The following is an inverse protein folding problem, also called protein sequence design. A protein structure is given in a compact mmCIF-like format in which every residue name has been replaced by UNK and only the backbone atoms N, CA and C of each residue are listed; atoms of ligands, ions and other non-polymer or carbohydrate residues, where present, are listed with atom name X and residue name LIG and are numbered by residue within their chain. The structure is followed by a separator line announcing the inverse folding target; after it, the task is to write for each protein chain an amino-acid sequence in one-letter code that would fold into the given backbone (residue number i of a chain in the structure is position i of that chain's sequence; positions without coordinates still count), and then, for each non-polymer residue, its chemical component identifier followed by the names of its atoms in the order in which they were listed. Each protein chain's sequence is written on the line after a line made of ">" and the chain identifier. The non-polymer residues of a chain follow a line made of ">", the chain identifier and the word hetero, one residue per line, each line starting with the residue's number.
data_IF_921102122032
#
_entry.id   IF_921102122032
#
_cell.length_a   1.000
_cell.length_b   1.000
_cell.length_c   1.000
_cell.angle_alpha   90.00
_cell.angle_beta   90.00
_cell.angle_gamma   90.00
#
_symmetry.space_group_name_H-M   'P 1'
#
loop_
_entity.id
_entity.type
_entity.pdbx_description
1 polymer ?
#
# COMPACT_ATOMS: atom_id res chain seq x y z
N UNK A 1 6.94 5.04 -2.25
CA UNK A 1 6.83 6.26 -2.38
C UNK A 1 5.80 7.20 -2.46
N UNK A 2 5.31 7.84 -1.43
CA UNK A 2 4.32 9.10 -1.76
C UNK A 2 4.34 10.04 -2.61
N UNK A 3 3.36 9.95 -3.78
CA UNK A 3 4.12 11.06 -4.84
C UNK A 3 3.02 12.19 -3.95
N UNK A 4 3.31 13.46 -5.16
CA UNK A 4 1.85 14.60 -4.95
C UNK A 4 0.80 14.39 -5.02
N UNK A 5 0.59 13.26 -5.96
CA UNK A 5 -1.19 12.39 -6.09
C UNK A 5 -1.64 11.74 -4.86
N UNK A 6 -0.55 11.13 -4.28
CA UNK A 6 -0.96 10.53 -2.92
C UNK A 6 -1.49 11.52 -1.84
N UNK A 7 -0.38 12.30 -1.69
CA UNK A 7 -0.96 13.93 -0.47
C UNK A 7 -2.06 14.30 -1.28
N UNK A 8 -2.06 14.97 -2.50
CA UNK A 8 -3.90 15.39 -2.93
C UNK A 8 -5.21 14.59 -2.24
N UNK A 9 -5.02 13.20 -2.84
CA UNK A 9 -5.77 12.92 -2.58
C UNK A 9 -5.88 12.43 -1.03
N UNK A 10 -4.86 12.28 -0.04
CA UNK A 10 -5.26 12.67 1.23
C UNK A 10 -5.85 13.87 1.90
N UNK A 11 -5.81 15.08 0.95
CA UNK A 11 -5.82 16.19 1.45
C UNK A 11 -7.62 16.38 1.04
N UNK A 12 -8.08 15.38 -0.08
CA UNK A 12 -8.89 15.56 -0.86
C UNK A 12 -10.31 14.75 -0.13
N UNK A 13 -9.99 13.67 0.53
CA UNK A 13 -10.56 12.61 1.23
C UNK A 13 -10.44 12.38 2.56
N UNK A 14 -9.51 12.52 3.21
CA UNK A 14 -9.65 12.26 4.56
C UNK A 14 -9.65 13.48 5.31
N UNK A 15 -10.70 13.85 6.17
CA UNK A 15 -11.59 14.52 6.05
C UNK A 15 -11.19 14.86 7.66
N UNK A 16 -10.98 16.41 8.71
CA UNK A 16 -10.68 16.78 9.69
C UNK A 16 -11.84 15.76 11.39
N UNK A 17 -12.77 15.43 10.38
CA UNK A 17 -14.22 14.60 11.84
C UNK A 17 -13.63 13.53 11.88
N UNK A 18 -12.75 12.76 10.75
CA UNK A 18 -12.79 11.37 10.90
C UNK A 18 -11.05 11.34 11.60
N UNK A 19 -10.67 12.63 11.82
CA UNK A 19 -8.77 12.58 12.23
C UNK A 19 -8.85 12.67 13.86
N UNK A 20 -9.86 14.22 13.90
CA UNK A 20 -9.59 15.02 15.21
C UNK A 20 -9.77 14.14 16.68
N UNK A 21 -8.84 14.39 17.42
CA UNK A 21 -8.73 13.91 18.26
C UNK A 21 -8.78 12.02 18.66
N UNK A 22 -8.51 11.70 17.14
CA UNK A 22 -8.64 10.27 17.15
C UNK A 22 -6.94 9.51 16.76
N UNK A 23 -7.20 7.85 17.03
CA UNK A 23 -6.06 7.64 17.18
C UNK A 23 -5.74 6.84 15.32
N UNK A 24 -4.00 8.06 15.14
CA UNK A 24 -3.97 7.21 13.58
C UNK A 24 -2.65 6.39 13.50
N UNK A 25 -2.89 5.42 13.10
CA UNK A 25 -1.41 4.80 12.17
C UNK A 25 -1.16 5.19 11.23
N UNK A 26 0.08 5.41 10.62
CA UNK A 26 0.88 5.10 9.04
C UNK A 26 1.69 4.41 9.40
N UNK A 27 1.10 3.06 8.05
CA UNK A 27 1.73 2.08 7.80
C UNK A 27 2.78 2.16 6.77
N UNK A 28 3.69 1.93 6.86
CA UNK A 28 5.29 2.27 5.77
C UNK A 28 5.61 4.00 5.66
N UNK A 29 5.89 4.92 7.03
CA UNK A 29 5.55 5.86 7.10
C UNK A 29 6.95 6.24 7.13
N UNK A 30 8.12 5.87 6.18
CA UNK A 30 9.37 6.57 6.01
C UNK A 30 9.04 7.66 5.23
N UNK A 31 9.89 9.20 5.43
CA UNK A 31 9.69 9.39 4.30
C UNK A 31 10.75 9.70 3.42
N UNK A 32 10.50 9.29 2.21
CA UNK A 32 11.51 9.08 1.09
C UNK A 32 11.79 10.17 0.17
N UNK A 33 10.40 10.81 -0.08
CA UNK A 33 9.53 11.94 -1.01
C UNK A 33 8.47 12.91 -1.09
N UNK A 34 8.10 12.93 0.37
CA UNK A 34 6.84 13.02 0.79
C UNK A 34 6.08 12.23 1.78
N UNK A 35 5.47 13.12 3.20
CA UNK A 35 4.69 12.10 3.94
C UNK A 35 3.47 13.25 4.13
N UNK A 36 2.47 12.48 4.35
CA UNK A 36 0.91 12.66 4.53
C UNK A 36 0.89 13.26 5.95
N UNK A 37 2.09 13.30 6.89
CA UNK A 37 2.05 12.95 8.59
C UNK A 37 1.35 14.77 8.70
N UNK A 38 2.09 15.29 7.88
CA UNK A 38 1.79 17.19 8.11
C UNK A 38 0.46 17.27 7.92
N UNK A 39 -0.31 16.67 6.95
CA UNK A 39 -1.58 16.75 6.28
C UNK A 39 -2.61 16.19 7.39
N UNK A 40 -2.31 15.07 8.49
CA UNK A 40 -3.10 14.16 8.92
C UNK A 40 -3.02 15.40 10.59
N UNK A 41 -1.24 15.51 10.71
CA UNK A 41 -2.04 16.27 12.38
C UNK A 41 -1.94 17.69 11.81
N UNK A 42 -2.16 18.44 11.17
CA UNK A 42 -3.56 19.65 10.95
C UNK A 42 -4.46 19.40 11.60
N UNK A 43 -5.18 18.16 11.31
CA UNK A 43 -6.22 17.62 11.74
C UNK A 43 -6.48 17.59 12.92
N UNK A 44 -5.56 17.66 14.06
CA UNK A 44 -5.12 17.34 15.39
C UNK A 44 -5.53 16.27 15.91
N UNK A 45 -4.92 15.08 15.26
CA UNK A 45 -6.08 13.81 16.62
C UNK A 45 -4.81 13.71 17.38
N UNK A 46 -5.73 12.40 18.05
CA UNK A 46 -5.16 11.92 19.82
C UNK A 46 -3.99 11.87 19.58
N UNK A 47 -3.25 10.92 18.12
CA UNK A 47 -2.08 10.45 18.15
C UNK A 47 -1.93 10.27 17.06
N UNK A 48 -0.70 10.37 16.39
CA UNK A 48 -0.16 10.09 15.26
C UNK A 48 1.03 8.96 15.12
N UNK A 49 0.81 7.48 15.12
CA UNK A 49 2.31 6.70 15.10
C UNK A 49 2.52 6.78 13.43
N UNK A 50 3.60 6.55 13.06
CA UNK A 50 4.27 6.22 11.87
C UNK A 50 5.14 5.03 12.21
N UNK A 51 5.20 4.25 11.49
CA UNK A 51 5.59 2.82 11.69
C UNK A 51 6.20 2.39 10.62
N UNK A 52 7.59 1.71 10.30
CA UNK A 52 8.35 1.08 8.80
C UNK A 52 8.69 0.20 9.16
N UNK A 53 9.46 -0.76 8.38
CA UNK A 53 10.78 -1.42 8.65
C UNK A 53 11.92 -1.37 8.58
N UNK A 54 11.97 0.34 8.40
CA UNK A 54 13.44 0.58 8.17
C UNK A 54 13.20 2.02 9.23
N UNK A 55 14.19 2.10 9.94
CA UNK A 55 14.34 3.54 11.00
C UNK A 55 14.51 4.49 9.79
N UNK A 56 14.03 6.38 10.22
CA UNK A 56 14.20 7.11 9.57
C UNK A 56 13.31 8.31 9.64
N UNK A 57 13.20 9.36 8.55
CA UNK A 57 11.93 10.28 8.59
C UNK A 57 11.11 9.89 8.97
N UNK A 58 10.28 9.91 9.60
CA UNK A 58 8.64 9.79 9.60
C UNK A 58 8.25 9.20 10.15
N UNK A 59 9.19 7.90 11.01
CA UNK A 59 9.36 6.07 11.71
C UNK A 59 9.06 6.61 12.82
N UNK A 60 8.58 6.30 13.53
CA UNK A 60 8.49 6.68 14.99
C UNK A 60 8.96 5.15 15.71
N UNK A 61 8.91 4.19 15.00
CA UNK A 61 8.48 2.83 15.89
C UNK A 61 8.58 1.67 14.92
N UNK A 62 10.09 1.12 14.47
CA UNK A 62 10.04 -0.34 13.85
C UNK A 62 9.42 -1.42 13.90
N UNK A 63 8.13 -1.17 13.24
CA UNK A 63 6.99 -2.51 12.60
C UNK A 63 7.04 -3.01 11.75
N UNK A 64 6.65 -4.24 11.51
CA UNK A 64 6.51 -4.90 9.98
C UNK A 64 5.26 -5.32 9.82
N UNK A 65 4.20 -4.64 9.01
CA UNK A 65 3.17 -4.64 8.83
C UNK A 65 2.43 -6.32 9.24
N UNK A 66 3.17 -7.27 9.17
CA UNK A 66 3.26 -8.52 8.90
C UNK A 66 3.06 -9.00 10.60
N UNK A 67 3.32 -8.25 11.37
CA UNK A 67 3.23 -8.07 12.98
C UNK A 67 2.61 -7.70 13.43
N UNK A 68 1.88 -6.79 12.84
CA UNK A 68 0.61 -5.43 13.13
C UNK A 68 -0.25 -5.77 14.27
N UNK A 69 -0.92 -6.96 14.10
CA UNK A 69 -1.85 -6.88 14.80
C UNK A 69 -1.06 -7.58 16.17
N UNK A 70 -0.49 -8.34 16.48
CA UNK A 70 0.78 -8.91 17.53
C UNK A 70 1.24 -7.72 18.51
N UNK A 71 1.55 -6.80 17.53
CA UNK A 71 2.39 -5.56 18.19
C UNK A 71 1.22 -4.48 18.90
N UNK A 72 0.16 -4.42 17.98
CA UNK A 72 -0.52 -3.21 18.50
C UNK A 72 -2.19 -3.67 19.27
N UNK A 73 -2.16 -4.78 18.49
CA UNK A 73 -3.77 -5.90 18.71
C UNK A 73 -4.73 -4.99 17.74
N UNK A 74 -5.99 -5.47 18.13
CA UNK A 74 -6.84 -5.53 16.88
C UNK A 74 -8.02 -4.22 17.19
N UNK A 75 -8.38 -3.72 16.60
CA UNK A 75 -8.98 -3.11 16.91
C UNK A 75 -8.72 -1.79 17.36
N UNK A 76 -7.27 -1.01 17.58
CA UNK A 76 -6.48 -0.18 18.26
C UNK A 76 -6.59 1.38 17.36
N UNK A 77 -6.71 1.39 16.24
CA UNK A 77 -6.52 2.78 15.27
C UNK A 77 -7.99 2.83 15.01
N UNK A 78 -8.41 4.41 15.05
CA UNK A 78 -9.99 4.88 14.44
C UNK A 78 -9.32 5.07 12.46
N UNK A 79 -8.18 5.55 12.39
CA UNK A 79 -7.16 5.50 11.28
C UNK A 79 -6.33 4.73 10.85
N UNK A 80 -6.19 4.45 9.54
CA UNK A 80 -5.20 3.44 9.44
C UNK A 80 -4.83 3.99 8.09
N UNK A 81 -3.69 4.37 7.45
CA UNK A 81 -2.98 4.99 6.53
C UNK A 81 -1.94 3.96 5.88
N UNK A 82 -1.76 4.00 4.59
CA UNK A 82 -0.58 3.15 4.31
C UNK A 82 -0.56 3.50 2.49
N UNK A 83 0.62 4.35 2.46
CA UNK A 83 0.97 4.67 1.14
C UNK A 83 1.99 4.58 0.26
N UNK A 84 2.04 3.54 -0.70
CA UNK A 84 2.90 2.97 -1.68
C UNK A 84 3.78 1.69 -0.59
N UNK A 85 2.84 1.02 -0.07
CA UNK A 85 3.59 0.09 0.63
C UNK A 85 2.95 -1.41 0.45
N UNK A 86 1.88 -1.89 -0.14
CA UNK A 86 1.62 -3.09 -0.25
C UNK A 86 2.11 -3.77 -1.38
N UNK A 87 2.45 -2.89 -2.65
CA UNK A 87 3.45 -3.33 -3.76
C UNK A 87 5.26 -3.58 -3.00
N UNK A 88 5.19 -3.52 -1.99
CA UNK A 88 6.70 -4.23 -1.38
C UNK A 88 6.67 -4.90 -0.64
N UNK A 89 5.28 -5.67 -0.24
CA UNK A 89 5.26 -6.58 1.10
C UNK A 89 5.01 -7.93 0.15
N UNK A 90 6.01 -8.70 0.60
CA UNK A 90 5.11 -10.36 -0.16
C UNK A 90 4.52 -10.85 0.31
N UNK A 91 4.10 -11.11 1.57
CA UNK A 91 3.08 -11.36 1.87
C UNK A 91 1.45 -10.49 2.02
N UNK A 92 1.02 -10.06 0.62
CA UNK A 92 0.45 -9.15 0.63
C UNK A 92 -1.24 -9.69 1.15
N UNK A 93 -2.00 -10.81 1.27
CA UNK A 93 -3.04 -10.88 2.61
C UNK A 93 -2.61 -11.03 3.75
N UNK A 94 -1.92 -11.60 4.35
CA UNK A 94 -1.22 -11.39 5.46
C UNK A 94 -1.05 -9.79 6.25
N UNK A 95 -0.96 -8.72 4.93
CA UNK A 95 -0.77 -7.25 4.99
C UNK A 95 -1.96 -6.66 5.07
N UNK A 96 -2.99 -7.28 4.32
CA UNK A 96 -4.38 -6.83 3.90
C UNK A 96 -5.11 -6.93 5.41
N UNK A 97 -4.94 -8.35 5.53
CA UNK A 97 -5.52 -8.36 6.93
C UNK A 97 -5.28 -7.40 8.41
N UNK A 98 -3.96 -7.28 8.31
CA UNK A 98 -3.28 -6.96 8.97
C UNK A 98 -3.91 -4.95 9.30
N UNK A 99 -3.63 -4.42 8.08
CA UNK A 99 -4.64 -2.91 7.73
C UNK A 99 -6.08 -3.26 8.64
N UNK A 100 -6.70 -4.25 7.99
CA UNK A 100 -8.02 -4.30 8.11
C UNK A 100 -8.49 -4.65 9.04
N UNK A 101 -7.77 -5.34 10.24
CA UNK A 101 -7.92 -5.80 11.42
C UNK A 101 -7.43 -5.45 13.08
N UNK A 102 -6.57 -4.31 12.65
CA UNK A 102 -5.86 -3.26 13.62
C UNK A 102 -6.82 -1.98 13.59
N UNK A 103 -7.38 -1.88 12.34
CA UNK A 103 -8.74 -0.55 11.83
C UNK A 103 -9.80 -1.02 13.03
N UNK A 104 -10.14 -0.30 13.93
CA UNK A 104 -11.32 -0.15 14.54
C UNK A 104 -12.93 -0.21 13.84
N UNK A 105 -14.12 -0.88 14.34
CA UNK A 105 -15.60 -0.62 13.82
C UNK A 105 -15.67 0.66 13.44
N UNK A 106 -15.98 0.67 12.18
CA UNK A 106 -16.18 2.53 11.77
C UNK A 106 -15.16 3.52 11.36
N UNK A 107 -14.11 2.41 11.28
CA UNK A 107 -12.64 3.38 11.40
C UNK A 107 -12.40 3.30 9.76
N UNK A 108 -11.32 4.52 9.61
CA UNK A 108 -10.64 5.02 8.03
C UNK A 108 -9.94 4.17 7.52
N UNK A 109 -9.84 3.61 6.56
CA UNK A 109 -8.88 3.23 5.69
C UNK A 109 -8.27 3.89 4.73
N UNK A 110 -7.13 5.17 4.89
CA UNK A 110 -6.72 5.64 3.36
C UNK A 110 -5.60 4.91 2.77
N UNK A 111 -5.43 4.15 1.59
CA UNK A 111 -4.31 3.43 0.95
C UNK A 111 -3.98 3.65 -0.53
N UNK A 112 -3.20 3.41 -0.71
CA UNK A 112 -2.30 3.93 -1.90
C UNK A 112 -1.45 2.78 -2.49
N UNK A 113 -1.50 1.99 -3.82
CA UNK A 113 -0.66 1.25 -4.23
C UNK A 113 -0.04 1.49 -5.42
N UNK A 114 0.53 0.67 -6.53
CA UNK A 114 0.90 0.25 -7.80
C UNK A 114 0.14 -0.74 -8.78
N UNK A 115 0.12 -0.21 -9.64
CA UNK A 115 -0.69 -0.89 -10.89
C UNK A 115 -0.03 -0.85 -11.66
N UNK A 116 -0.53 -2.33 -12.42
CA UNK A 116 0.16 -2.36 -14.11
C UNK A 116 0.29 -1.26 -14.97
N UNK A 117 1.71 -1.49 -14.96
CA UNK A 117 2.63 -0.24 -16.21
C UNK A 117 3.47 0.43 -15.63
N UNK A 118 3.11 0.42 -13.98
CA UNK A 118 4.39 0.99 -13.07
C UNK A 118 5.30 0.25 -13.39
N UNK A 119 6.91 0.70 -13.39
CA UNK A 119 8.11 -0.15 -13.79
C UNK A 119 8.63 -1.06 -12.23
N UNK A 120 9.06 -1.45 -12.48
CA UNK A 120 10.14 -1.82 -10.98
C UNK A 120 10.82 -0.87 -10.34
N UNK A 121 10.59 -0.42 -9.21
CA UNK A 121 10.91 0.69 -8.46
C UNK A 121 11.93 -0.09 -7.41
N UNK A 122 11.74 -1.18 -6.72
CA UNK A 122 12.87 -1.89 -5.27
C UNK A 122 12.66 -0.81 -4.68
N UNK A 123 12.08 -0.93 -3.22
CA UNK A 123 12.59 -0.97 -2.07
C UNK A 123 12.82 -1.17 -0.73
N UNK A 124 12.33 -1.90 -0.02
CA UNK A 124 13.53 -3.00 -0.17
C UNK A 124 12.98 -3.75 -1.09
N UNK A 125 11.85 -4.29 -1.51
CA UNK A 125 11.61 -4.92 -2.52
C UNK A 125 10.46 -4.46 -3.36
N UNK A 126 10.03 -5.52 -4.18
CA UNK A 126 8.79 -4.83 -5.21
C UNK A 126 8.46 -6.11 -5.65
N UNK A 127 6.94 -6.48 -5.65
CA UNK A 127 6.42 -7.38 -5.87
C UNK A 127 5.33 -7.15 -6.47
N UNK A 128 4.32 -6.68 -6.23
CA UNK A 128 2.89 -6.98 -7.04
C UNK A 128 2.43 -5.73 -7.77
N UNK A 129 1.35 -5.48 -8.44
CA UNK A 129 0.32 -4.39 -9.28
C UNK A 129 -0.80 -5.13 -9.02
N UNK A 130 -1.78 -3.90 -8.32
CA UNK A 130 -2.89 -4.13 -8.21
C UNK A 130 -3.37 -2.99 -9.21
N UNK A 131 -4.76 -3.77 -9.84
CA UNK A 131 -5.66 -3.03 -10.09
C UNK A 131 -6.95 -2.97 -9.62
N UNK A 132 -7.83 -1.73 -10.17
CA UNK A 132 -8.99 -1.32 -9.44
C UNK A 132 -10.05 -2.45 -9.04
N UNK A 133 -10.46 -3.29 -9.74
CA UNK A 133 -10.56 -4.99 -9.78
C UNK A 133 -10.29 -5.83 -8.48
N UNK A 134 -8.87 -5.60 -8.46
CA UNK A 134 -7.99 -6.24 -7.52
C UNK A 134 -8.82 -5.72 -6.26
N UNK A 135 -7.92 -4.11 -5.90
CA UNK A 135 -9.17 -3.58 -4.89
C UNK A 135 -10.26 -3.19 -4.18
N UNK A 136 -11.32 -3.68 -5.28
CA UNK A 136 -12.63 -3.86 -4.94
C UNK A 136 -12.60 -5.27 -4.22
N UNK A 137 -12.08 -6.16 -4.86
CA UNK A 137 -12.19 -7.74 -4.47
C UNK A 137 -11.42 -7.50 -2.80
N UNK A 138 -10.70 -7.34 -2.89
CA UNK A 138 -9.48 -6.97 -1.12
C UNK A 138 -10.31 -6.53 -0.23
N UNK A 139 -11.12 -5.51 -0.53
CA UNK A 139 -11.56 -4.39 0.17
C UNK A 139 -13.31 -4.66 0.33
N UNK A 140 -13.84 -5.25 -0.21
CA UNK A 140 -14.86 -6.04 -0.42
C UNK A 140 -16.41 -6.04 0.63
N UNK A 141 -15.24 -6.48 1.70
CA UNK A 141 -15.66 -6.74 3.30
C UNK A 141 -15.50 -5.17 3.92
N UNK A 142 -15.17 -4.26 3.70
CA UNK A 142 -15.15 -2.88 3.90
C UNK A 142 -16.17 -1.98 3.11
N UNK A 143 -16.76 -0.82 3.79
CA UNK A 143 -17.69 -0.02 2.63
C UNK A 143 -16.57 1.10 1.68
N UNK A 144 -16.09 1.08 0.78
CA UNK A 144 -15.34 1.43 -0.26
C UNK A 144 -16.46 2.89 -0.51
N UNK A 145 -15.77 3.81 -0.56
CA UNK A 145 -16.27 5.94 -0.01
C UNK A 145 -15.73 6.09 -1.69
N UNK A 146 -14.03 5.69 -2.28
CA UNK A 146 -13.77 6.43 -2.96
C UNK A 146 -12.30 5.46 -3.59
N UNK A 147 -12.60 4.60 -4.81
CA UNK A 147 -11.37 4.25 -5.36
C UNK A 147 -11.23 4.89 -7.24
N UNK A 148 -9.95 5.36 -7.02
CA UNK A 148 -9.11 5.88 -8.51
C UNK A 148 -8.07 5.49 -8.86
N UNK A 149 -7.83 5.69 -10.06
CA UNK A 149 -6.41 5.70 -10.33
C UNK A 149 -5.76 7.03 -9.81
N UNK A 150 -4.51 6.51 -9.76
CA UNK A 150 -3.50 7.51 -9.71
C UNK A 150 -3.10 8.67 -11.34
N UNK A 151 -3.43 9.70 -10.86
CA UNK A 151 -3.29 10.42 -12.17
C UNK A 151 -2.24 11.12 -12.95
N UNK A 152 -0.87 9.98 -11.89
CA UNK A 152 0.39 10.59 -12.76
C UNK A 152 1.02 9.51 -13.23
N UNK A 153 0.74 8.41 -12.07
CA UNK A 153 1.62 7.09 -12.30
C UNK A 153 0.97 5.77 -12.48
N UNK A 154 0.88 4.81 -12.80
CA UNK A 154 0.12 3.54 -12.62
C UNK A 154 -0.04 3.32 -11.11
N UNK A 155 -1.11 3.57 -10.29
CA UNK A 155 -1.88 3.77 -9.26
C UNK A 155 -3.21 3.22 -8.93
N UNK A 156 -3.58 2.76 -8.08
CA UNK A 156 -4.42 2.71 -7.31
C UNK A 156 -5.04 3.44 -5.62
N UNK A 157 -5.80 4.56 -5.63
CA UNK A 157 -6.32 4.79 -4.55
C UNK A 157 -7.25 4.56 -4.26
N UNK A 158 -7.38 4.45 -2.44
CA UNK A 158 -8.67 3.90 -1.88
C UNK A 158 -8.85 4.37 -0.32
N UNK A 159 -9.98 5.04 -0.41
CA UNK A 159 -10.43 5.31 0.50
C UNK A 159 -11.83 4.48 1.23
N UNK A 160 -11.81 3.73 2.43
CA UNK A 160 -12.87 3.16 2.32
C UNK A 160 -13.10 2.74 4.43
N UNK A 161 -14.05 2.52 4.77
CA UNK A 161 -14.68 2.36 6.31
C UNK A 161 -14.93 0.81 6.74
N UNK A 162 -14.37 0.67 7.74
CA UNK A 162 -14.95 -0.77 8.17
C UNK A 162 -16.41 -0.65 9.09
N UNK A 163 -17.11 -1.63 8.38
CA UNK A 163 -18.27 -1.69 9.19
C UNK A 163 -18.65 -2.04 10.37
N UNK A 164 -19.79 -2.08 11.26
CA UNK A 164 -19.75 -2.78 12.41
C UNK A 164 -19.56 -4.34 12.22
N UNK A 165 -20.31 -4.55 11.24
CA UNK A 165 -20.75 -5.68 11.09
C UNK A 165 -19.45 -6.64 10.19
N UNK A 166 -18.56 -6.18 10.37
CA UNK A 166 -17.35 -6.75 9.59
C UNK A 166 -16.98 -8.34 9.86
N UNK A 167 -16.96 -8.57 8.58
CA UNK A 167 -16.67 -10.06 8.42
C UNK A 167 -15.29 -10.27 7.48
N UNK A 168 -14.39 -10.66 7.87
CA UNK A 168 -12.90 -10.56 6.95
C UNK A 168 -13.37 -11.58 5.61
N UNK A 169 -13.36 -11.29 4.17
CA UNK A 169 -13.21 -11.98 3.07
C UNK A 169 -11.78 -12.82 3.10
N UNK A 170 -11.85 -13.84 2.54
CA UNK A 170 -10.95 -14.99 2.11
C UNK A 170 -10.51 -14.53 1.12
N UNK A 171 -9.23 -14.60 1.12
CA UNK A 171 -8.06 -13.99 -0.22
C UNK A 171 -7.49 -14.98 -0.96
N UNK A 172 -7.81 -16.60 -0.36
CA UNK A 172 -6.98 -17.56 -0.40
C UNK A 172 -6.55 -17.69 -2.24
N UNK A 173 -7.99 -17.89 -2.84
CA UNK A 173 -7.92 -18.10 -3.93
C UNK A 173 -7.76 -16.88 -4.75
N UNK A 174 -7.52 -15.82 -4.68
CA UNK A 174 -7.43 -14.67 -5.48
C UNK A 174 -5.67 -14.35 -5.97
N UNK A 175 -5.52 -14.00 -6.98
CA UNK A 175 -4.19 -14.20 -7.94
C UNK A 175 -3.94 -12.82 -7.99
N UNK A 176 -2.64 -12.27 -7.78
CA UNK A 176 -2.33 -10.59 -8.27
C UNK A 176 -1.40 -10.92 -8.82
N UNK A 177 -1.07 -9.70 -10.11
CA UNK A 177 0.05 -9.84 -10.80
C UNK A 177 1.27 -9.37 -10.09
N UNK A 178 2.32 -10.51 -10.40
CA UNK A 178 3.96 -10.45 -9.97
C UNK A 178 4.22 -9.56 -11.05
N UNK A 179 5.04 -8.49 -10.76
CA UNK A 179 6.19 -7.76 -11.39
C UNK A 179 7.52 -9.03 -11.11
N UNK A 180 7.62 -9.77 -10.36
CA UNK A 180 8.96 -10.80 -10.18
C UNK A 180 8.65 -11.81 -11.35
N UNK A 181 7.65 -12.23 -11.32
CA UNK A 181 6.84 -13.23 -12.23
C UNK A 181 6.36 -13.03 -13.72
N UNK A 182 5.87 -11.75 -13.38
CA UNK A 182 5.77 -11.22 -14.68
C UNK A 182 4.17 -11.81 -15.13
N UNK A 183 3.33 -12.27 -14.24
CA UNK A 183 1.77 -13.04 -14.63
C UNK A 183 1.38 -12.72 -13.14
N UNK A 184 -0.14 -13.42 -13.47
CA UNK A 184 -1.12 -13.42 -12.17
C UNK A 184 -0.58 -14.53 -11.50
N UNK A 185 -0.32 -14.49 -9.87
CA UNK A 185 -0.27 -15.82 -9.30
C UNK A 185 -0.30 -15.36 -7.80
N UNK A 186 -0.59 -16.95 -7.10
CA UNK A 186 -1.34 -16.39 -5.91
C UNK A 186 0.12 -16.18 -5.13
N UNK A 187 1.31 -17.08 -4.95
CA UNK A 187 2.58 -16.37 -4.81
C UNK A 187 4.11 -16.59 -4.71
N UNK A 188 4.45 -15.74 -4.57
CA UNK A 188 6.28 -15.90 -4.64
C UNK A 188 6.68 -16.34 -3.82
N UNK A 189 7.85 -17.38 -4.58
CA UNK A 189 8.24 -17.92 -3.40
C UNK A 189 10.32 -17.31 -3.77
N UNK A 190 10.85 -17.64 -2.68
CA UNK A 190 12.26 -17.12 -2.38
C UNK A 190 13.32 -17.05 -3.78
N UNK A 191 13.29 -18.31 -4.19
CA UNK A 191 13.59 -18.78 -5.16
C UNK A 191 12.79 -17.60 -6.48
N UNK A 192 12.01 -17.07 -6.89
CA UNK A 192 11.54 -16.56 -7.61
C UNK A 192 12.51 -15.05 -7.53
N UNK A 193 12.59 -14.54 -6.56
CA UNK A 193 13.10 -13.04 -6.25
C UNK A 193 14.24 -13.46 -6.50
N UNK A 194 15.40 -14.87 -6.51
CA UNK A 194 16.77 -14.48 -6.18
C UNK A 194 16.63 -14.81 -7.93
N UNK A 195 15.94 -15.46 -8.77
CA UNK A 195 16.00 -15.67 -9.92
C UNK A 195 15.70 -14.61 -10.82
N UNK A 196 14.60 -13.83 -10.68
CA UNK A 196 14.58 -12.31 -11.21
C UNK A 196 15.82 -11.03 -10.88
N UNK A 197 16.36 -11.14 -9.59
CA UNK A 197 17.18 -10.28 -9.34
C UNK A 197 19.24 -10.85 -10.07
N UNK A 198 19.01 -11.83 -10.17
CA UNK A 198 20.58 -12.50 -10.44
C UNK A 198 19.78 -12.63 -12.15
N UNK A 199 19.15 -13.45 -12.79
CA UNK A 199 19.36 -13.77 -14.24
C UNK A 199 17.90 -12.78 -15.16
N UNK A 200 16.88 -12.23 -14.63
CA UNK A 200 15.59 -11.70 -15.58
C UNK A 200 16.25 -9.96 -15.73
N UNK A 201 16.80 -9.40 -14.18
CA UNK A 201 16.52 -8.18 -14.34
C UNK A 201 17.82 -7.66 -14.69
N UNK A 202 19.00 -8.47 -14.56
CA UNK A 202 20.54 -8.10 -15.96
C UNK A 202 19.94 -7.90 -17.48
N UNK A 203 19.39 -9.22 -17.68
CA UNK A 203 19.00 -9.54 -19.26
C UNK A 203 18.11 -8.47 -19.39
N UNK A 204 16.88 -7.94 -19.03
CA UNK A 204 16.34 -7.00 -19.30
C UNK A 204 17.46 -5.63 -19.21
N UNK A 205 17.87 -5.43 -18.18
CA UNK A 205 18.74 -3.82 -18.80
C UNK A 205 19.54 -4.23 -19.62
N UNK A 206 19.78 -5.22 -20.03
CA UNK A 206 20.90 -5.40 -21.61
C UNK A 206 19.99 -5.00 -22.47
N UNK A 207 19.09 -5.78 -22.59
CA UNK A 207 17.96 -5.79 -23.62
C UNK A 207 17.24 -4.30 -24.13
N UNK A 208 17.05 -3.61 -23.11
CA UNK A 208 16.43 -2.41 -22.93
C UNK A 208 17.65 -1.37 -23.67
N UNK A 209 18.76 -1.41 -23.33
CA UNK A 209 19.62 -0.93 -23.89
C UNK A 209 20.35 -1.21 -25.26
N UNK A 210 19.57 -1.99 -25.92
CA UNK A 210 20.22 -2.35 -27.08
C UNK A 210 18.65 -2.25 -28.48
N UNK A 211 17.89 -2.54 -27.44
CA UNK A 211 16.86 -2.07 -28.12
C UNK A 211 16.23 -0.82 -28.28
N UNK A 212 15.72 0.01 -29.31
CA UNK A 212 15.32 1.24 -29.41
C UNK A 212 14.21 1.22 -28.74
N UNK A 213 14.09 2.11 -27.98
CA UNK A 213 12.81 2.27 -27.19
C UNK A 213 11.92 2.85 -28.21
N UNK A 214 10.88 1.56 -28.43
CA UNK A 214 9.25 2.49 -29.34
C UNK A 214 8.76 3.47 -28.80
N UNK A 215 9.37 4.61 -29.15
CA UNK A 215 8.50 6.15 -28.96
C UNK A 215 7.19 5.95 -29.26
N UNK A 216 5.78 5.81 -28.69
CA UNK A 216 4.96 5.73 -28.74
C UNK A 216 4.64 6.88 -29.07
N UNK A 217 4.23 7.42 -30.71
CA UNK A 217 3.27 8.69 -31.42
C UNK A 217 3.11 8.77 -30.55
N UNK A 218 2.67 10.26 -30.38
CA UNK A 218 1.25 11.20 -29.64
C UNK A 218 0.22 11.08 -30.80
#
# INVERSE_FOLDING_TARGET
>A
MCNSACLQFARSYLLEEEVKGKKVIEVGSLDVNGSVRGIVKNFEPLSYLGVDVINGPGVDEICDINDLINHFDKESFDVVISTELLEHVRSWRNAVSNLKNVLRPNGTLLLTTRSKGFGYHGYPFDFWRYEVDDVNVLFSDLLIEVIERDPLDPGVFVKARKPISFSEKNLDAHDLYSIIRQRRCRDIREFDNLFFRVVKRPVRRFLSRILPTQSSRR
#
